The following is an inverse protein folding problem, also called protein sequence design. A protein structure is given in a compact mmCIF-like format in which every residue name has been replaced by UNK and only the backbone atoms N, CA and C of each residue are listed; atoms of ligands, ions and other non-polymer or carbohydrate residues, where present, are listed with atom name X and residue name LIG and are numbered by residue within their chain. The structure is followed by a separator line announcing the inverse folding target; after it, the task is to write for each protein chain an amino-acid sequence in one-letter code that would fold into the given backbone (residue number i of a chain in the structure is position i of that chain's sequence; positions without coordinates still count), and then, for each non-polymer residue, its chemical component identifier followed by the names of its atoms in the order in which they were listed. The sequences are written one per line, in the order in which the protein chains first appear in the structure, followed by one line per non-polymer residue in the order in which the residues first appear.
data_IF_107139042395
#
_entry.id   IF_107139042395
#
_cell.length_a   1.000
_cell.length_b   1.000
_cell.length_c   1.000
_cell.angle_alpha   90.00
_cell.angle_beta   90.00
_cell.angle_gamma   90.00
#
_symmetry.space_group_name_H-M   'P 1'
#
loop_
_entity.id
_entity.type
_entity.pdbx_description
1 polymer ?
#
# COMPACT_ATOMS: atom_id res chain seq x y z
N UNK A 1 -22.52 12.08 14.16
CA UNK A 1 -22.00 11.23 13.12
C UNK A 1 -22.78 10.12 12.39
N UNK A 2 -24.11 10.14 11.56
CA UNK A 2 -24.90 9.34 11.21
C UNK A 2 -24.58 8.15 9.90
N UNK A 3 -24.52 7.56 10.05
CA UNK A 3 -24.12 6.34 9.24
C UNK A 3 -25.41 5.83 8.75
N UNK A 4 -25.89 6.35 7.26
CA UNK A 4 -26.85 5.71 6.57
C UNK A 4 -26.78 3.97 5.84
N UNK A 5 -27.92 3.22 6.67
CA UNK A 5 -27.49 1.87 6.11
C UNK A 5 -28.31 1.69 4.94
N UNK A 6 -28.53 0.46 4.43
CA UNK A 6 -28.80 -0.13 2.51
C UNK A 6 -30.09 0.17 2.95
N UNK A 7 -31.41 -0.38 3.93
CA UNK A 7 -32.44 -0.33 4.53
C UNK A 7 -32.56 1.24 4.34
N UNK A 8 -32.12 1.99 5.06
CA UNK A 8 -32.74 3.34 5.07
C UNK A 8 -32.48 4.07 3.82
N UNK A 9 -31.88 4.14 2.63
CA UNK A 9 -31.36 4.97 1.56
C UNK A 9 -32.94 3.87 0.95
N UNK A 10 -33.01 2.74 1.12
CA UNK A 10 -34.58 1.97 0.39
C UNK A 10 -35.44 2.80 0.55
N UNK A 11 -36.10 2.51 1.83
CA UNK A 11 -37.45 3.92 2.18
C UNK A 11 -37.33 5.37 1.89
N UNK A 12 -36.41 5.82 1.29
CA UNK A 12 -36.39 6.95 0.95
C UNK A 12 -36.33 7.11 -0.60
N UNK A 13 -35.93 6.22 -1.31
CA UNK A 13 -35.76 6.08 -2.49
C UNK A 13 -37.14 5.37 -3.23
N UNK A 14 -38.34 4.73 -2.55
CA UNK A 14 -39.66 4.41 -3.16
C UNK A 14 -39.76 4.68 -4.43
N UNK A 15 -39.41 5.67 -4.65
CA UNK A 15 -40.26 6.80 -6.04
C UNK A 15 -38.89 6.05 -7.54
N UNK A 16 -38.75 5.05 -8.29
CA UNK A 16 -38.63 4.48 -9.70
C UNK A 16 -37.27 4.63 -10.28
N UNK A 17 -36.82 4.16 -11.08
CA UNK A 17 -35.66 4.07 -11.56
C UNK A 17 -34.93 5.39 -11.97
N UNK A 18 -34.03 6.71 -11.61
CA UNK A 18 -32.97 7.43 -12.06
C UNK A 18 -33.34 8.68 -10.74
N UNK A 19 -33.98 8.92 -9.41
CA UNK A 19 -34.01 9.06 -8.72
C UNK A 19 -32.62 10.04 -8.06
N UNK A 20 -32.84 11.43 -7.61
CA UNK A 20 -31.93 11.95 -7.14
C UNK A 20 -31.78 11.95 -5.49
N UNK A 21 -30.49 11.65 -4.97
CA UNK A 21 -30.28 11.22 -3.30
C UNK A 21 -29.67 12.24 -2.68
N UNK A 22 -30.29 13.16 -2.35
CA UNK A 22 -29.84 14.38 -1.40
C UNK A 22 -29.54 13.59 -0.25
N UNK A 23 -28.29 13.97 0.11
CA UNK A 23 -27.22 13.88 1.47
C UNK A 23 -27.46 14.75 2.26
N UNK A 24 -28.24 14.52 3.37
CA UNK A 24 -28.41 15.74 4.74
C UNK A 24 -26.35 15.87 5.01
N UNK A 25 -26.39 17.50 5.56
CA UNK A 25 -25.20 17.48 6.49
C UNK A 25 -24.38 16.92 7.41
N UNK A 26 -23.68 15.62 7.59
CA UNK A 26 -23.33 15.22 8.29
C UNK A 26 -23.47 13.73 8.50
N UNK A 27 -24.18 13.55 7.16
CA UNK A 27 -24.34 11.86 6.71
C UNK A 27 -23.81 10.93 5.85
N UNK A 28 -23.28 9.88 6.28
CA UNK A 28 -22.62 9.17 5.61
C UNK A 28 -22.94 7.82 5.37
N UNK A 29 -22.90 7.78 4.08
CA UNK A 29 -23.42 6.16 3.10
C UNK A 29 -22.37 5.10 3.76
N UNK A 30 -23.11 3.98 4.01
CA UNK A 30 -22.13 2.89 4.32
C UNK A 30 -21.68 2.39 2.37
N UNK A 31 -20.71 1.23 2.20
CA UNK A 31 -20.85 0.73 1.31
C UNK A 31 -21.47 0.28 0.77
N UNK A 32 -22.58 -0.63 1.22
CA UNK A 32 -23.90 -1.03 1.43
C UNK A 32 -24.73 -0.19 0.51
N UNK A 33 -25.25 0.77 0.98
CA UNK A 33 -25.92 1.88 0.45
C UNK A 33 -25.69 2.39 -0.88
N UNK A 34 -24.01 2.79 -1.21
CA UNK A 34 -23.77 3.39 -2.06
C UNK A 34 -23.78 2.47 -3.24
N UNK A 35 -23.11 1.18 -2.76
CA UNK A 35 -23.59 0.29 -4.12
C UNK A 35 -25.01 0.07 -4.69
N UNK A 36 -25.65 -0.03 -3.46
CA UNK A 36 -27.81 0.03 -4.20
C UNK A 36 -27.71 1.63 -5.38
N UNK A 37 -27.21 2.48 -4.35
CA UNK A 37 -27.16 3.74 -5.35
C UNK A 37 -26.86 3.95 -6.91
N UNK A 38 -25.65 2.72 -6.95
CA UNK A 38 -24.89 2.79 -7.95
C UNK A 38 -25.72 2.13 -8.64
N UNK A 39 -25.96 0.59 -8.59
CA UNK A 39 -27.40 -0.49 -9.12
C UNK A 39 -28.51 0.15 -9.69
N UNK A 40 -29.24 1.28 -9.04
CA UNK A 40 -30.53 1.59 -9.93
C UNK A 40 -29.82 3.35 -10.52
N UNK A 41 -28.89 3.36 -10.59
CA UNK A 41 -28.28 4.80 -11.55
C UNK A 41 -28.78 5.85 -10.93
N UNK A 42 -28.80 5.83 -9.52
CA UNK A 42 -29.30 7.34 -8.31
C UNK A 42 -28.16 8.14 -8.29
N UNK A 43 -28.21 9.53 -8.82
CA UNK A 43 -27.03 10.48 -8.49
C UNK A 43 -27.31 10.75 -7.55
N UNK A 44 -26.19 11.00 -6.52
CA UNK A 44 -25.85 11.36 -5.17
C UNK A 44 -25.54 12.93 -4.88
N UNK A 45 -25.98 13.82 -4.71
CA UNK A 45 -25.60 15.03 -3.79
C UNK A 45 -25.46 15.34 -2.75
N UNK A 46 -24.33 15.75 -2.75
CA UNK A 46 -23.18 16.04 -1.54
C UNK A 46 -23.71 17.42 -0.96
N UNK A 47 -24.21 17.31 0.58
CA UNK A 47 -24.60 18.49 1.03
C UNK A 47 -23.32 19.38 0.93
N UNK A 48 -23.48 20.48 0.02
CA UNK A 48 -22.56 21.40 -0.15
C UNK A 48 -22.52 22.27 -1.02
N UNK A 49 -23.32 21.97 -2.49
CA UNK A 49 -23.88 22.42 -3.77
C UNK A 49 -25.72 23.20 -3.55
N UNK A 50 -26.10 24.00 -3.11
CA UNK A 50 -27.07 24.31 -3.04
C UNK A 50 -27.35 25.85 -2.22
N UNK A 51 -27.07 26.49 -3.35
CA UNK A 51 -27.97 28.13 -3.84
C UNK A 51 -28.59 27.89 -5.17
N UNK A 52 -29.42 27.97 -4.90
CA UNK A 52 -30.99 28.37 -5.30
C UNK A 52 -31.29 29.50 -5.34
N UNK A 53 -31.46 30.32 -7.12
CA UNK A 53 -32.84 31.38 -7.18
C UNK A 53 -32.84 31.54 -8.70
N UNK A 54 -34.17 31.00 -8.73
CA UNK A 54 -34.88 31.34 -10.20
C UNK A 54 -35.54 32.63 -9.70
N UNK A 55 -36.36 33.49 -10.90
CA UNK A 55 -37.07 33.01 -11.87
C UNK A 55 -37.68 33.60 -13.06
N UNK A 56 -37.87 32.74 -14.13
CA UNK A 56 -39.18 33.77 -14.92
C UNK A 56 -38.42 34.80 -16.54
N UNK A 57 -38.66 33.78 -17.84
CA UNK A 57 -39.83 34.80 -18.67
C UNK A 57 -39.60 33.89 -19.89
N UNK A 58 -40.46 33.73 -20.86
CA UNK A 58 -40.72 33.17 -22.10
C UNK A 58 -40.11 33.78 -23.22
N UNK A 59 -39.41 33.07 -23.78
CA UNK A 59 -39.41 32.83 -25.21
C UNK A 59 -38.64 31.73 -26.19
N UNK A 60 -39.23 30.80 -26.73
CA UNK A 60 -38.69 30.00 -27.92
C UNK A 60 -38.17 30.88 -29.23
N UNK A 61 -38.00 30.60 -29.88
CA UNK A 61 -36.36 29.41 -30.33
C UNK A 61 -35.33 29.73 -31.11
N UNK A 62 -34.17 29.92 -31.23
CA UNK A 62 -32.99 29.15 -32.40
C UNK A 62 -31.63 28.88 -32.03
N UNK A 63 -31.20 28.22 -33.13
CA UNK A 63 -30.12 26.77 -33.45
C UNK A 63 -29.22 28.16 -33.22
N UNK A 64 -28.06 27.22 -32.32
CA UNK A 64 -26.74 27.52 -33.20
C UNK A 64 -26.31 26.45 -33.17
N UNK A 65 -25.20 25.35 -34.26
CA UNK A 65 -23.98 25.58 -34.72
C UNK A 65 -23.28 24.57 -34.04
N UNK A 66 -22.17 23.65 -34.82
CA UNK A 66 -21.94 22.89 -33.94
C UNK A 66 -20.42 23.05 -33.20
N UNK A 67 -20.08 22.62 -31.91
CA UNK A 67 -18.75 22.95 -31.23
C UNK A 67 -17.78 22.32 -31.53
N UNK A 68 -16.22 22.69 -31.34
CA UNK A 68 -15.13 21.99 -31.86
C UNK A 68 -14.78 20.85 -31.25
N UNK A 69 -14.22 19.76 -32.30
CA UNK A 69 -13.82 18.78 -31.88
C UNK A 69 -12.66 18.97 -30.71
N UNK A 70 -12.84 18.67 -29.78
CA UNK A 70 -11.53 18.66 -28.73
C UNK A 70 -11.21 16.87 -28.52
N UNK A 71 -9.76 17.31 -29.47
CA UNK A 71 -9.10 15.62 -29.43
C UNK A 71 -8.70 15.22 -28.70
N UNK A 72 -8.94 14.02 -28.53
CA UNK A 72 -8.32 12.75 -27.84
C UNK A 72 -7.24 12.85 -27.44
N UNK A 73 -6.40 12.86 -26.39
CA UNK A 73 -5.37 12.46 -26.10
C UNK A 73 -4.82 11.67 -26.31
N UNK A 74 -3.37 11.52 -27.19
CA UNK A 74 -3.41 10.00 -28.01
C UNK A 74 -3.10 9.26 -26.49
N UNK A 75 -3.98 8.16 -26.42
CA UNK A 75 -3.27 6.54 -26.13
C UNK A 75 -1.78 6.34 -25.90
N UNK A 76 -1.50 6.33 -25.12
CA UNK A 76 0.12 5.65 -25.03
C UNK A 76 0.30 4.71 -25.55
N UNK A 77 0.91 4.14 -26.67
CA UNK A 77 1.40 3.09 -27.57
C UNK A 77 0.92 1.97 -26.95
N UNK A 78 -0.11 1.21 -26.97
CA UNK A 78 -0.24 -0.24 -26.40
C UNK A 78 1.04 -0.80 -27.01
N UNK A 79 2.26 -1.69 -26.48
CA UNK A 79 3.02 -2.15 -26.24
C UNK A 79 2.32 -3.80 -27.58
N UNK A 80 3.57 -3.94 -28.41
CA UNK A 80 2.83 -4.82 -29.70
C UNK A 80 2.94 -6.26 -28.11
N UNK A 81 1.65 -6.99 -28.38
CA UNK A 81 1.59 -8.30 -27.66
C UNK A 81 2.27 -8.80 -28.98
N UNK A 82 4.02 -9.03 -28.82
CA UNK A 82 4.93 -10.12 -29.28
C UNK A 82 5.24 -11.27 -28.33
N UNK A 83 4.19 -12.30 -28.71
CA UNK A 83 4.21 -13.36 -28.48
C UNK A 83 5.97 -14.58 -27.76
N UNK A 84 6.21 -13.39 -27.59
CA UNK A 84 7.65 -14.33 -27.22
C UNK A 84 8.11 -13.55 -25.67
N UNK A 85 8.18 -13.68 -24.71
CA UNK A 85 8.31 -13.65 -23.23
C UNK A 85 10.37 -13.74 -23.87
N UNK A 86 10.44 -12.45 -23.95
CA UNK A 86 12.03 -12.22 -23.87
C UNK A 86 12.57 -12.86 -22.80
N UNK A 87 13.59 -13.39 -22.91
CA UNK A 87 14.59 -14.23 -21.47
C UNK A 87 14.73 -13.01 -20.31
N UNK A 88 14.64 -12.07 -20.25
CA UNK A 88 14.58 -10.60 -19.49
C UNK A 88 13.68 -10.54 -18.33
N UNK A 89 14.00 -9.93 -17.10
CA UNK A 89 13.13 -9.49 -16.47
C UNK A 89 13.43 -7.80 -16.48
N UNK A 90 12.81 -6.81 -15.87
CA UNK A 90 12.71 -5.59 -15.41
C UNK A 90 13.61 -5.68 -14.39
N UNK A 91 14.81 -5.48 -14.66
CA UNK A 91 15.60 -4.41 -13.57
C UNK A 91 15.39 -3.12 -12.68
N UNK A 92 14.98 -1.85 -14.01
CA UNK A 92 14.55 -0.73 -13.28
C UNK A 92 13.29 -0.31 -14.44
N UNK A 93 12.48 0.54 -14.50
CA UNK A 93 11.55 1.15 -15.22
C UNK A 93 11.92 0.83 -16.57
N UNK A 94 12.98 1.07 -17.22
CA UNK A 94 13.21 1.91 -18.37
C UNK A 94 14.05 0.19 -18.96
N UNK A 95 14.98 -0.47 -18.18
CA UNK A 95 16.00 -2.03 -18.26
C UNK A 95 15.34 -2.93 -17.83
N UNK A 96 15.43 -3.97 -19.19
CA UNK A 96 15.20 -4.97 -19.08
C UNK A 96 16.41 -5.86 -19.60
N UNK A 97 16.81 -7.00 -18.63
CA UNK A 97 18.21 -7.78 -18.27
C UNK A 97 17.87 -9.19 -18.02
N UNK A 98 19.02 -10.15 -18.80
CA UNK A 98 18.35 -11.28 -18.52
C UNK A 98 18.40 -11.67 -16.78
N UNK A 99 17.87 -12.87 -16.47
CA UNK A 99 17.35 -13.54 -15.12
C UNK A 99 19.02 -13.56 -14.33
N UNK A 100 19.65 -14.17 -15.39
CA UNK A 100 21.27 -14.60 -14.45
C UNK A 100 22.21 -13.21 -14.45
N UNK A 101 21.22 -11.95 -14.19
CA UNK A 101 22.49 -10.47 -14.15
C UNK A 101 22.35 -10.81 -12.45
N UNK A 102 23.53 -9.82 -12.25
CA UNK A 102 23.95 -9.98 -10.63
C UNK A 102 23.09 -9.13 -9.81
N UNK A 103 22.34 -8.32 -10.61
CA UNK A 103 21.79 -7.32 -9.20
C UNK A 103 20.36 -8.18 -9.13
N UNK A 104 19.91 -9.01 -10.22
CA UNK A 104 18.48 -9.64 -10.20
C UNK A 104 18.77 -11.11 -9.36
N UNK A 105 20.20 -11.79 -8.97
CA UNK A 105 20.30 -12.67 -8.00
C UNK A 105 20.65 -12.26 -6.83
N UNK A 106 20.93 -10.56 -6.74
CA UNK A 106 20.98 -10.09 -5.28
C UNK A 106 19.84 -10.16 -4.44
N UNK A 107 19.19 -9.40 -5.74
CA UNK A 107 17.40 -8.96 -5.04
C UNK A 107 16.55 -10.68 -4.69
N UNK A 108 16.93 -11.65 -5.42
CA UNK A 108 16.18 -12.74 -4.80
C UNK A 108 16.88 -13.20 -3.08
N UNK A 109 17.73 -13.27 -3.19
CA UNK A 109 18.52 -13.66 -2.09
C UNK A 109 17.83 -12.34 -0.91
N UNK A 110 17.72 -10.84 -1.56
CA UNK A 110 17.10 -10.54 -0.25
C UNK A 110 15.80 -10.80 0.22
N UNK A 111 15.04 -11.39 -1.34
CA UNK A 111 13.40 -11.69 -1.04
C UNK A 111 13.43 -12.89 -0.22
N UNK A 112 14.80 -13.76 -0.24
CA UNK A 112 14.42 -14.80 0.43
C UNK A 112 15.00 -14.54 1.96
N UNK A 113 15.85 -13.80 2.11
CA UNK A 113 15.97 -13.24 3.55
C UNK A 113 14.85 -12.56 4.08
N UNK A 114 14.19 -11.60 3.68
CA UNK A 114 12.93 -10.97 4.10
C UNK A 114 11.74 -12.00 4.66
N UNK A 115 11.65 -12.85 3.40
CA UNK A 115 10.98 -14.29 4.04
C UNK A 115 11.21 -14.91 5.00
N UNK A 116 12.33 -14.85 5.35
CA UNK A 116 13.18 -16.08 6.24
C UNK A 116 13.13 -15.30 7.62
N UNK A 117 13.18 -13.53 7.57
CA UNK A 117 12.94 -13.18 8.53
C UNK A 117 11.41 -12.77 8.93
N UNK A 118 10.09 -12.89 8.09
CA UNK A 118 8.98 -12.95 8.65
C UNK A 118 8.53 -14.50 8.87
N UNK A 119 9.50 -15.26 8.65
CA UNK A 119 9.03 -16.57 9.47
C UNK A 119 9.86 -16.60 10.43
N UNK A 120 11.13 -15.95 10.83
CA UNK A 120 11.04 -16.07 12.13
C UNK A 120 10.59 -14.85 13.38
N UNK A 121 10.02 -13.79 12.52
CA UNK A 121 8.99 -13.35 13.40
C UNK A 121 7.48 -13.68 13.63
N UNK A 122 7.12 -14.60 12.87
CA UNK A 122 5.71 -15.58 13.17
C UNK A 122 5.95 -16.69 13.97
N UNK A 123 6.97 -17.31 13.89
CA UNK A 123 7.58 -18.51 14.90
C UNK A 123 7.85 -18.16 16.23
N UNK A 124 8.80 -17.09 16.41
CA UNK A 124 9.71 -16.70 18.19
C UNK A 124 8.99 -16.22 19.01
N UNK A 125 6.99 -16.02 18.25
CA UNK A 125 6.31 -15.38 19.33
C UNK A 125 4.65 -16.09 19.33
N UNK A 126 5.01 -17.53 18.98
CA UNK A 126 4.00 -18.50 19.71
C UNK A 126 3.04 -18.55 20.85
N UNK A 127 3.62 -18.18 21.55
CA UNK A 127 2.93 -17.68 22.86
C UNK A 127 2.78 -16.30 23.24
N UNK A 128 2.84 -15.28 22.11
CA UNK A 128 2.83 -14.00 22.20
C UNK A 128 3.13 -13.03 23.18
N UNK A 129 4.27 -13.97 23.63
CA UNK A 129 4.77 -13.24 25.37
C UNK A 129 6.05 -12.50 24.90
N UNK A 130 6.65 -12.29 23.84
CA UNK A 130 7.84 -11.72 23.28
C UNK A 130 8.02 -10.43 23.82
N UNK A 131 9.52 -10.07 24.71
CA UNK A 131 9.25 -8.29 24.77
C UNK A 131 9.16 -7.33 23.82
N UNK A 132 8.63 -6.60 23.62
CA UNK A 132 8.01 -5.29 23.14
C UNK A 132 9.47 -5.36 22.32
N UNK A 133 10.76 -4.91 23.07
CA UNK A 133 11.98 -4.38 22.44
C UNK A 133 12.24 -5.06 21.30
N UNK A 134 11.98 -6.59 21.57
CA UNK A 134 12.32 -7.98 20.35
C UNK A 134 11.65 -7.76 19.35
N UNK A 135 10.31 -7.72 19.49
CA UNK A 135 9.30 -7.58 18.29
C UNK A 135 9.87 -6.21 17.39
N UNK A 136 10.26 -4.95 18.03
CA UNK A 136 10.69 -4.01 17.23
C UNK A 136 12.00 -4.34 16.89
N UNK A 137 12.81 -4.91 17.10
CA UNK A 137 13.81 -5.05 16.95
C UNK A 137 14.18 -6.19 15.17
N UNK A 138 13.17 -7.03 15.65
CA UNK A 138 13.11 -7.97 14.16
C UNK A 138 12.35 -7.21 13.60
N UNK A 139 11.59 -6.19 14.12
CA UNK A 139 10.49 -5.18 12.83
C UNK A 139 11.81 -4.24 12.12
N UNK A 140 12.89 -3.65 12.63
CA UNK A 140 13.21 -3.08 12.31
C UNK A 140 14.63 -3.66 10.96
N UNK A 141 14.92 -4.78 11.36
CA UNK A 141 15.68 -5.33 10.47
C UNK A 141 14.78 -5.91 8.92
N UNK A 142 13.51 -6.07 8.99
CA UNK A 142 12.51 -6.25 8.26
C UNK A 142 12.38 -4.77 7.41
N UNK A 143 12.37 -4.08 8.25
CA UNK A 143 12.17 -2.14 7.40
C UNK A 143 14.13 -2.36 6.84
N UNK A 144 15.00 -2.43 7.23
CA UNK A 144 16.07 -2.38 6.41
C UNK A 144 16.20 -3.39 5.03
N UNK A 145 15.77 -4.46 5.16
CA UNK A 145 15.65 -5.44 4.24
C UNK A 145 14.75 -4.39 3.17
N UNK A 146 14.07 -4.03 3.17
CA UNK A 146 12.55 -3.70 2.34
C UNK A 146 13.62 -2.08 1.98
N UNK A 147 14.61 -1.44 2.49
CA UNK A 147 14.88 0.06 2.51
C UNK A 147 16.23 -0.24 1.60
N UNK A 148 16.94 -1.38 1.78
CA UNK A 148 18.51 -1.68 0.80
C UNK A 148 17.57 -2.26 -0.40
N UNK A 149 16.14 -2.92 -0.23
CA UNK A 149 15.63 -3.47 -1.75
C UNK A 149 15.37 -2.34 -2.38
N UNK A 150 14.57 -1.10 -1.82
CA UNK A 150 14.17 0.18 -2.65
C UNK A 150 15.27 0.73 -2.99
N UNK A 151 16.30 1.17 -2.34
CA UNK A 151 17.50 1.75 -2.82
C UNK A 151 18.30 1.19 -3.46
N UNK A 152 18.23 0.05 -4.41
CA UNK A 152 18.84 -1.33 -4.79
C UNK A 152 18.18 -0.76 -5.94
N UNK A 153 16.63 -0.48 -6.14
CA UNK A 153 16.00 -1.12 -7.27
C UNK A 153 15.54 0.74 -7.68
N UNK A 154 15.38 2.26 -7.07
CA UNK A 154 15.44 3.23 -7.45
C UNK A 154 16.53 4.02 -7.50
N UNK A 155 17.76 3.69 -6.99
CA UNK A 155 19.10 3.85 -7.41
C UNK A 155 19.49 4.86 -6.55
N UNK A 156 18.41 5.17 -5.29
CA UNK A 156 18.88 6.35 -4.48
C UNK A 156 20.12 6.60 -3.19
N UNK A 157 20.03 6.91 -2.30
CA UNK A 157 20.92 6.93 -1.08
C UNK A 157 20.34 6.04 -0.26
N UNK A 158 20.78 4.89 0.16
CA UNK A 158 20.26 3.98 1.64
C UNK A 158 20.48 5.04 2.96
N UNK A 159 19.02 5.06 3.50
CA UNK A 159 18.91 5.78 4.65
C UNK A 159 19.50 5.62 5.70
N UNK A 160 20.09 6.40 7.10
CA UNK A 160 20.55 5.57 8.02
C UNK A 160 20.22 4.71 8.95
N UNK A 161 20.73 3.47 9.22
CA UNK A 161 20.21 2.18 9.89
C UNK A 161 20.15 2.70 11.44
N UNK A 162 19.30 2.32 12.26
CA UNK A 162 19.03 2.22 13.63
C UNK A 162 17.97 0.57 14.34
N UNK A 163 18.35 0.30 15.01
CA UNK A 163 17.84 -1.24 15.44
C UNK A 163 17.57 -1.26 16.69
N UNK A 164 16.95 -1.21 17.56
CA UNK A 164 16.49 -0.83 19.12
C UNK A 164 16.96 0.45 19.40
N UNK A 165 16.81 0.82 18.84
CA UNK A 165 16.98 2.92 18.87
C UNK A 165 18.60 2.71 18.95
N UNK A 166 19.42 1.76 18.10
CA UNK A 166 21.05 2.02 17.77
C UNK A 166 21.04 2.11 17.03
N UNK A 167 22.17 3.16 16.58
CA UNK A 167 22.68 3.46 15.01
C UNK A 167 24.11 2.41 15.03
N UNK A 168 24.08 2.84 13.70
CA UNK A 168 24.95 1.94 12.99
C UNK A 168 26.81 1.73 14.52
N UNK A 169 27.48 2.48 15.06
CA UNK A 169 28.69 3.03 15.81
C UNK A 169 27.95 1.89 16.77
N UNK A 170 26.73 2.82 17.79
CA UNK A 170 25.95 2.33 18.68
C UNK A 170 26.09 0.25 18.79
N UNK A 171 25.70 -0.12 17.62
CA UNK A 171 25.37 -1.40 16.75
C UNK A 171 26.63 -2.15 17.03
N UNK A 172 28.02 -1.23 16.16
CA UNK A 172 29.28 -1.70 16.21
C UNK A 172 30.04 -2.22 17.75
N UNK A 173 29.67 -1.23 18.67
CA UNK A 173 30.32 -1.56 20.03
C UNK A 173 29.70 -2.38 20.55
N UNK A 174 28.23 -2.61 20.82
CA UNK A 174 27.78 -3.94 21.28
C UNK A 174 28.40 -4.62 20.57
N UNK A 175 28.48 -5.27 19.11
CA UNK A 175 28.87 -6.42 18.53
C UNK A 175 30.28 -6.52 18.62
N UNK A 176 31.00 -5.79 18.89
CA UNK A 176 32.31 -6.16 19.39
C UNK A 176 32.66 -6.66 20.84
N UNK A 177 32.00 -6.06 21.81
CA UNK A 177 31.82 -5.82 23.09
C UNK A 177 30.63 -6.17 24.26
N UNK A 178 29.81 -7.34 23.43
CA UNK A 178 28.48 -7.24 23.85
C UNK A 178 28.64 -8.22 25.65
N UNK A 179 29.80 -8.26 25.99
CA UNK A 179 29.80 -8.52 27.53
C UNK A 179 29.69 -7.76 28.80
N UNK A 180 30.43 -6.35 27.98
CA UNK A 180 30.72 -4.96 28.80
C UNK A 180 29.22 -4.25 28.57
N UNK A 181 28.40 -4.64 27.31
CA UNK A 181 27.29 -3.87 27.06
C UNK A 181 25.93 -4.35 27.17
N UNK A 182 25.84 -6.09 27.01
CA UNK A 182 24.46 -7.03 27.14
C UNK A 182 24.67 -8.04 28.75
N UNK A 183 26.34 -7.91 28.91
CA UNK A 183 26.17 -8.56 30.31
C UNK A 183 26.03 -9.92 29.94
N UNK A 184 26.65 -10.82 28.63
CA UNK A 184 26.83 -11.88 28.05
C UNK A 184 27.64 -12.31 26.61
N UNK A 185 28.33 -12.64 26.96
CA UNK A 185 29.46 -12.71 25.31
C UNK A 185 29.25 -13.29 24.42
N UNK A 186 29.63 -13.44 23.29
CA UNK A 186 29.19 -13.91 22.07
C UNK A 186 28.68 -15.22 22.22
N UNK A 187 27.15 -15.52 21.65
CA UNK A 187 26.46 -16.59 21.09
C UNK A 187 26.73 -17.60 19.98
N UNK A 188 26.96 -18.72 20.63
CA UNK A 188 27.25 -19.59 20.00
C UNK A 188 26.00 -20.02 19.57
N UNK A 189 25.28 -20.99 17.95
CA UNK A 189 24.17 -21.32 17.92
C UNK A 189 24.20 -23.08 18.90
N UNK A 190 23.48 -22.85 19.55
CA UNK A 190 23.56 -24.58 20.14
C UNK A 190 22.22 -24.74 21.03
N UNK A 191 21.56 -25.66 20.80
CA UNK A 191 20.53 -26.28 21.43
C UNK A 191 19.94 -26.25 22.45
N UNK A 192 20.50 -26.19 23.88
CA UNK A 192 19.97 -25.51 24.97
C UNK A 192 20.07 -24.19 25.19
N UNK A 193 19.80 -23.29 24.06
CA UNK A 193 19.36 -21.45 23.82
C UNK A 193 17.99 -21.82 23.64
N UNK A 194 17.77 -23.30 23.35
CA UNK A 194 16.14 -23.22 22.79
C UNK A 194 15.79 -23.22 21.35
N UNK A 195 14.05 -23.17 21.14
CA UNK A 195 13.72 -22.70 19.86
C UNK A 195 13.93 -21.66 19.14
N UNK A 196 14.25 -20.55 19.97
CA UNK A 196 13.48 -19.07 19.52
C UNK A 196 15.06 -19.04 19.17
N UNK A 197 16.55 -19.19 19.72
CA UNK A 197 17.50 -18.84 19.29
C UNK A 197 17.92 -19.54 17.81
N UNK A 198 17.05 -20.69 17.90
CA UNK A 198 17.63 -21.56 16.74
C UNK A 198 17.03 -21.51 15.84
N UNK A 199 15.86 -20.05 15.60
CA UNK A 199 15.22 -19.36 14.21
C UNK A 199 16.17 -18.05 13.81
N UNK A 200 17.08 -17.60 14.72
CA UNK A 200 18.11 -16.43 14.89
C UNK A 200 19.34 -17.18 14.23
#
# INVERSE_FOLDING_TARGET
MIFLTEEDVRQRCELGQGGEFCLQAGERLTPAATELLRSRNCRVILPGQCTVEAPAADKAPEKPEPAPAVEAAPAAPAAPADSSFPDGTYLDADTVVSKSHPRIFLRGKLDTLISSTVLVQTGFDGNNKLPAVLKNGLADVNVWLWQILQAEVSGEALPEQALCGMNAEALRLVSHDPMTYLGQGHLVPDVALGPNVALL
#
